data_IF_324301509312
#
_entry.id   IF_324301509312
#
_cell.length_a   1.000
_cell.length_b   1.000
_cell.length_c   1.000
_cell.angle_alpha   90.00
_cell.angle_beta   90.00
_cell.angle_gamma   90.00
#
_symmetry.space_group_name_H-M   'P 1'
#
loop_
_entity.id
_entity.type
_entity.pdbx_description
1 polymer ?
#
# COMPACT_ATOMS: atom_id res chain seq x y z
N UNK A 1 -16.97 -4.58 23.23
CA UNK A 1 -15.92 -3.44 23.15
C UNK A 1 -15.62 -3.45 21.64
N UNK A 2 -15.79 -2.59 21.18
CA UNK A 2 -15.51 -2.29 19.89
C UNK A 2 -13.95 -2.72 19.64
N UNK A 3 -13.34 -3.39 19.21
CA UNK A 3 -12.18 -2.93 18.87
C UNK A 3 -11.74 -2.53 17.19
N UNK A 4 -11.14 -1.61 17.69
CA UNK A 4 -10.74 -0.58 16.43
C UNK A 4 -9.48 -1.39 15.48
N UNK A 5 -9.78 -1.77 13.96
CA UNK A 5 -8.77 -2.40 13.42
C UNK A 5 -7.58 -1.25 13.23
N UNK A 6 -6.46 -2.03 13.27
CA UNK A 6 -4.81 -1.39 12.93
C UNK A 6 -4.87 -0.35 11.29
N UNK A 7 -4.44 0.42 11.24
CA UNK A 7 -4.51 0.67 9.88
C UNK A 7 -3.13 0.57 9.36
N UNK A 8 -2.49 -0.27 7.90
CA UNK A 8 -1.40 -0.61 7.69
C UNK A 8 -1.55 -0.05 6.54
N UNK A 9 -0.81 1.15 6.25
CA UNK A 9 -0.14 1.90 5.17
C UNK A 9 0.74 0.96 4.24
N UNK A 10 1.21 0.49 2.82
CA UNK A 10 1.91 -0.75 2.01
C UNK A 10 2.02 0.40 0.87
N UNK A 11 3.49 0.85 1.49
CA UNK A 11 3.64 2.48 0.28
C UNK A 11 4.82 1.92 -0.63
N UNK A 12 4.27 2.31 -2.11
CA UNK A 12 5.15 1.73 -3.16
C UNK A 12 6.07 2.82 -3.48
N UNK A 13 7.71 2.90 -2.98
CA UNK A 13 8.44 4.13 -3.12
C UNK A 13 8.95 3.95 -4.63
N UNK A 14 8.77 3.49 -5.65
CA UNK A 14 9.29 3.91 -6.88
C UNK A 14 7.95 4.06 -7.93
N UNK A 15 8.66 5.23 -8.67
CA UNK A 15 7.68 6.01 -9.66
C UNK A 15 8.15 5.46 -11.05
N UNK A 16 9.25 5.01 -11.48
CA UNK A 16 9.89 4.65 -12.70
C UNK A 16 8.68 3.65 -13.50
N UNK A 17 8.72 3.63 -14.67
CA UNK A 17 8.36 3.53 -15.38
C UNK A 17 8.51 1.46 -15.28
N UNK A 18 7.72 0.32 -15.98
CA UNK A 18 7.81 -0.85 -15.71
C UNK A 18 8.63 -1.19 -14.70
N UNK A 19 8.05 -0.86 -13.04
CA UNK A 19 8.05 -1.04 -11.79
C UNK A 19 7.39 -2.15 -11.27
N UNK A 20 8.39 -3.04 -10.76
CA UNK A 20 7.35 -4.71 -10.24
C UNK A 20 7.29 -3.91 -9.40
N UNK A 21 7.22 -3.03 -8.54
CA UNK A 21 6.64 -2.87 -6.60
C UNK A 21 5.24 -3.01 -6.38
N UNK A 22 4.20 -2.45 -7.71
CA UNK A 22 2.89 -2.96 -7.54
C UNK A 22 2.28 -4.54 -7.62
N UNK A 23 3.63 -5.08 -7.56
CA UNK A 23 3.12 -6.61 -8.37
C UNK A 23 3.36 -6.95 -6.72
N UNK A 24 4.69 -6.46 -6.12
CA UNK A 24 4.68 -6.92 -4.42
C UNK A 24 4.06 -6.49 -3.63
N UNK A 25 3.47 -4.91 -4.05
CA UNK A 25 2.65 -4.19 -3.08
C UNK A 25 1.42 -5.17 -3.04
N UNK A 26 0.55 -5.77 -4.07
CA UNK A 26 -0.49 -6.17 -3.84
C UNK A 26 -0.71 -7.72 -3.46
N UNK A 27 0.40 -7.93 -3.56
CA UNK A 27 0.41 -9.82 -3.58
C UNK A 27 0.30 -9.36 -2.14
N UNK A 28 1.29 -8.55 -1.47
CA UNK A 28 1.51 -7.98 0.45
C UNK A 28 0.14 -7.75 0.99
N UNK A 29 -0.64 -6.76 0.33
CA UNK A 29 -2.22 -6.28 0.29
C UNK A 29 -3.17 -7.57 0.94
N UNK A 30 -2.75 -8.22 -0.05
CA UNK A 30 -3.80 -9.89 -0.52
C UNK A 30 -3.64 -10.39 0.87
N UNK A 31 -2.37 -10.94 1.68
CA UNK A 31 -2.12 -11.08 2.43
C UNK A 31 -2.57 -11.14 4.00
N UNK A 32 -2.27 -9.37 4.12
CA UNK A 32 -2.49 -8.14 4.98
C UNK A 32 -4.40 -8.63 4.80
N UNK A 33 -4.97 -8.59 4.25
CA UNK A 33 -6.52 -8.59 4.26
C UNK A 33 -6.85 -9.82 4.33
N UNK A 34 -6.18 -10.75 4.77
CA UNK A 34 -7.06 -11.86 5.34
C UNK A 34 -6.93 -12.12 6.73
N UNK A 35 -6.52 -11.12 7.75
CA UNK A 35 -6.00 -10.11 8.84
C UNK A 35 -6.87 -9.23 9.21
N UNK A 36 -8.20 -9.74 9.89
CA UNK A 36 -9.08 -9.13 10.48
C UNK A 36 -8.66 -8.22 11.64
N UNK A 37 -7.62 -7.92 11.83
CA UNK A 37 -7.01 -6.63 12.41
C UNK A 37 -6.35 -5.68 11.93
N UNK A 38 -6.17 -5.79 10.46
CA UNK A 38 -5.88 -5.07 9.57
C UNK A 38 -7.19 -3.88 8.89
N UNK A 39 -6.53 -2.87 8.87
CA UNK A 39 -7.52 -2.16 7.57
C UNK A 39 -6.65 -1.49 6.29
N UNK A 40 -6.07 -2.57 5.39
CA UNK A 40 -5.18 -2.05 4.64
C UNK A 40 -5.28 -1.27 3.44
N UNK A 41 -4.48 -0.19 3.64
CA UNK A 41 -4.20 0.54 2.13
C UNK A 41 -3.16 0.69 1.41
N UNK A 42 -2.93 0.66 0.06
CA UNK A 42 -2.19 0.86 -0.93
C UNK A 42 -1.64 1.69 -1.64
N UNK A 43 -0.75 3.00 -0.77
CA UNK A 43 -0.03 4.07 -1.58
C UNK A 43 0.87 3.77 -2.49
N UNK A 44 0.56 4.07 -4.02
CA UNK A 44 1.49 4.22 -5.16
C UNK A 44 1.56 5.65 -4.88
N UNK A 45 3.21 6.04 -4.87
CA UNK A 45 3.17 6.78 -5.27
C UNK A 45 3.53 7.69 -6.59
N UNK A 46 3.34 6.82 -7.48
CA UNK A 46 3.15 7.22 -8.99
C UNK A 46 1.52 7.89 -9.14
N UNK A 47 0.47 7.90 -8.19
CA UNK A 47 -0.24 8.00 -8.54
C UNK A 47 -0.72 9.93 -8.23
N UNK A 48 0.69 10.06 -7.41
CA UNK A 48 0.69 11.63 -6.93
C UNK A 48 1.84 12.67 -7.67
N UNK A 49 1.37 13.62 -8.33
CA UNK A 49 2.18 14.99 -8.44
C UNK A 49 3.11 15.29 -7.67
N UNK A 50 4.61 15.01 -7.84
CA UNK A 50 5.15 15.63 -6.73
C UNK A 50 5.36 16.84 -7.70
N UNK A 51 5.98 17.85 -6.56
CA UNK A 51 6.44 18.97 -6.84
C UNK A 51 7.88 19.13 -7.17
N UNK A 52 8.32 18.53 -8.56
CA UNK A 52 9.77 19.08 -9.01
C UNK A 52 10.42 20.47 -8.34
N UNK A 53 11.34 20.18 -7.68
CA UNK A 53 12.36 20.73 -7.01
C UNK A 53 13.27 21.77 -8.13
#
# INVERSE_FOLDING_TARGET
MITARMKLAIVIGSVRQGRFGPTVANWFASQARQHEEFEVDVIDLADFDFPVS
#
